data_IF_581847821167
#
_entry.id   IF_581847821167
#
_cell.length_a   1.000
_cell.length_b   1.000
_cell.length_c   1.000
_cell.angle_alpha   90.00
_cell.angle_beta   90.00
_cell.angle_gamma   90.00
#
_symmetry.space_group_name_H-M   'P 1'
#
loop_
_entity.id
_entity.type
_entity.pdbx_description
1 polymer ?
#
# COMPACT_ATOMS: atom_id res chain seq x y z
N UNK A 1 9.47 -5.73 -4.02
CA UNK A 1 9.74 -5.12 -2.62
C UNK A 1 8.93 -3.67 -2.74
N UNK A 2 8.52 -3.43 -1.30
CA UNK A 2 8.43 -1.86 -1.34
C UNK A 2 8.66 -0.96 -1.90
N UNK A 3 10.13 -1.11 -2.03
CA UNK A 3 10.60 -0.35 -3.10
C UNK A 3 10.32 -0.11 -4.67
N UNK A 4 10.48 -1.28 -4.91
CA UNK A 4 10.10 -1.14 -6.40
C UNK A 4 8.62 -1.04 -6.59
N UNK A 5 7.49 -1.24 -5.86
CA UNK A 5 6.08 -0.60 -5.89
C UNK A 5 6.04 1.10 -5.47
N UNK A 6 7.15 1.51 -4.75
CA UNK A 6 6.98 2.92 -4.36
C UNK A 6 7.74 3.57 -5.77
N UNK A 7 8.60 3.14 -6.48
CA UNK A 7 9.15 3.38 -7.45
C UNK A 7 9.03 3.26 -8.75
N UNK A 8 7.55 2.32 -8.64
CA UNK A 8 7.21 2.39 -10.25
C UNK A 8 7.48 1.01 -10.94
N UNK A 9 8.51 0.47 -10.48
CA UNK A 9 9.54 -0.62 -11.15
C UNK A 9 9.41 -2.09 -11.10
N UNK A 10 8.21 -2.19 -10.19
CA UNK A 10 7.89 -3.04 -9.86
C UNK A 10 7.19 -4.22 -10.57
N UNK A 11 6.33 -3.54 -12.16
CA UNK A 11 5.98 -4.37 -12.78
C UNK A 11 7.47 -4.49 -14.21
N UNK A 12 8.29 -3.85 -14.24
CA UNK A 12 9.25 -4.38 -15.48
C UNK A 12 10.05 -5.48 -14.62
N UNK A 13 10.44 -5.61 -13.22
CA UNK A 13 10.79 -6.65 -12.72
C UNK A 13 9.71 -7.92 -12.69
N UNK A 14 8.13 -7.69 -12.24
CA UNK A 14 7.99 -8.81 -12.58
C UNK A 14 7.93 -9.64 -14.18
N UNK A 15 7.82 -8.93 -15.28
CA UNK A 15 8.03 -9.20 -16.13
C UNK A 15 9.72 -9.81 -16.61
N UNK A 16 10.35 -9.30 -16.40
CA UNK A 16 11.64 -10.16 -16.27
C UNK A 16 12.10 -11.40 -15.26
N UNK A 17 11.36 -11.47 -14.18
CA UNK A 17 11.02 -12.56 -13.59
C UNK A 17 10.55 -13.96 -14.12
N UNK A 18 9.05 -12.96 -15.25
CA UNK A 18 8.71 -14.28 -15.36
C UNK A 18 9.52 -14.64 -17.16
N UNK A 19 10.02 -14.03 -17.25
CA UNK A 19 11.42 -14.48 -19.01
C UNK A 19 11.99 -15.83 -18.22
N UNK A 20 13.01 -15.57 -16.79
CA UNK A 20 13.47 -16.19 -16.39
C UNK A 20 12.72 -17.36 -15.90
N UNK A 21 11.63 -17.38 -15.12
CA UNK A 21 10.84 -19.09 -15.34
C UNK A 21 10.43 -19.08 -16.53
N UNK A 22 10.46 -19.30 -17.57
CA UNK A 22 10.11 -19.31 -18.51
C UNK A 22 11.21 -20.11 -19.57
N UNK A 23 12.38 -19.58 -19.39
CA UNK A 23 13.67 -20.20 -19.50
C UNK A 23 14.20 -21.33 -18.85
N UNK A 24 13.85 -21.28 -17.43
CA UNK A 24 14.02 -22.51 -16.77
C UNK A 24 13.14 -23.23 -16.84
N UNK A 25 11.92 -23.41 -17.14
CA UNK A 25 10.51 -24.03 -17.19
C UNK A 25 11.23 -25.21 -18.89
N UNK A 26 11.39 -24.25 -19.44
CA UNK A 26 11.75 -24.49 -21.43
C UNK A 26 13.35 -26.02 -21.31
N UNK A 27 14.02 -25.43 -19.58
CA UNK A 27 15.21 -26.07 -19.85
C UNK A 27 14.87 -27.71 -18.99
N UNK A 28 13.98 -27.40 -17.74
CA UNK A 28 13.72 -28.97 -17.11
C UNK A 28 12.23 -29.08 -16.32
N UNK A 29 11.41 -28.72 -17.32
CA UNK A 29 10.11 -29.00 -17.33
C UNK A 29 9.76 -30.14 -15.84
N UNK A 30 10.23 -30.74 -15.27
CA UNK A 30 9.62 -31.62 -14.78
C UNK A 30 10.35 -31.58 -13.69
N UNK A 31 11.47 -30.32 -13.36
CA UNK A 31 11.38 -29.08 -11.79
C UNK A 31 9.98 -28.98 -11.98
N UNK A 32 9.35 -28.47 -12.19
CA UNK A 32 7.93 -27.64 -12.17
C UNK A 32 6.78 -28.70 -12.61
N UNK A 33 6.80 -29.98 -12.41
CA UNK A 33 5.56 -30.90 -12.41
C UNK A 33 5.07 -30.99 -14.00
N UNK A 34 5.78 -30.24 -14.91
CA UNK A 34 5.41 -30.09 -16.23
C UNK A 34 4.42 -28.71 -16.20
N UNK A 35 4.16 -27.61 -14.76
CA UNK A 35 3.78 -26.36 -15.23
C UNK A 35 4.58 -25.01 -15.26
N UNK A 36 4.60 -24.70 -16.24
CA UNK A 36 4.81 -23.22 -16.12
C UNK A 36 4.73 -22.69 -14.72
N UNK A 37 5.95 -21.85 -14.37
CA UNK A 37 5.84 -21.31 -12.79
C UNK A 37 5.33 -19.71 -13.44
N UNK A 38 4.63 -19.00 -12.67
CA UNK A 38 4.40 -17.54 -13.11
C UNK A 38 4.46 -17.45 -11.17
N UNK A 39 5.43 -15.55 -11.85
CA UNK A 39 5.82 -14.51 -10.77
C UNK A 39 4.70 -14.43 -10.11
N UNK A 40 4.79 -14.06 -8.44
CA UNK A 40 3.46 -14.00 -7.93
C UNK A 40 2.92 -12.42 -8.57
N UNK A 41 1.38 -12.31 -8.24
CA UNK A 41 0.84 -11.02 -8.39
C UNK A 41 1.37 -10.05 -8.02
N UNK A 42 1.57 -8.33 -8.21
CA UNK A 42 1.70 -7.41 -7.62
C UNK A 42 0.71 -7.04 -6.64
N UNK A 43 1.64 -6.44 -5.18
CA UNK A 43 0.30 -5.50 -4.35
C UNK A 43 -0.39 -4.42 -5.00
N UNK A 44 -1.56 -4.77 -4.35
CA UNK A 44 -2.21 -3.16 -4.94
C UNK A 44 -1.26 -1.89 -4.25
N UNK A 45 -1.01 -2.20 -2.93
CA UNK A 45 -0.47 -1.47 -2.03
C UNK A 45 0.26 -2.14 -0.92
N UNK A 46 1.12 -1.40 -0.18
CA UNK A 46 2.10 -1.96 0.65
C UNK A 46 2.15 -0.88 1.94
N UNK A 47 0.88 -1.13 3.01
CA UNK A 47 2.09 -0.48 4.13
C UNK A 47 2.42 -0.97 5.15
N UNK A 48 3.69 -0.03 5.77
CA UNK A 48 4.12 -0.13 7.16
C UNK A 48 2.99 0.73 8.29
N UNK A 49 2.41 1.50 7.73
CA UNK A 49 1.56 2.38 8.89
C UNK A 49 0.46 2.60 7.85
N UNK A 50 -0.75 2.10 7.92
CA UNK A 50 -1.92 2.75 6.75
C UNK A 50 -2.61 3.79 7.67
N UNK A 51 -2.43 4.81 6.43
CA UNK A 51 -3.69 6.63 7.32
C UNK A 51 -4.65 5.75 7.61
N UNK A 52 -4.92 6.58 9.02
CA UNK A 52 -6.00 6.52 10.01
C UNK A 52 -7.25 6.80 8.81
N UNK A 53 -8.21 5.61 8.72
CA UNK A 53 -9.91 6.11 8.15
C UNK A 53 -10.20 7.81 8.67
N UNK A 54 -9.77 8.51 7.85
CA UNK A 54 -10.94 9.49 8.04
C UNK A 54 -12.62 9.14 8.14
N UNK A 55 -12.90 8.70 8.97
CA UNK A 55 -14.83 8.89 9.00
C UNK A 55 -14.64 10.22 8.76
N UNK A 56 -15.44 9.95 8.02
CA UNK A 56 -16.17 11.90 7.12
C UNK A 56 -16.84 12.13 8.81
N UNK A 57 -16.93 13.45 9.31
CA UNK A 57 -17.80 13.58 10.30
C UNK A 57 -18.95 13.89 9.80
N UNK A 58 -19.72 12.44 9.79
CA UNK A 58 -21.44 13.09 9.61
C UNK A 58 -21.71 13.72 10.88
N UNK A 59 -22.56 14.43 10.65
CA UNK A 59 -23.15 15.16 11.17
C UNK A 59 -22.99 15.63 13.01
N UNK A 60 -22.18 16.14 13.34
CA UNK A 60 -22.00 16.65 14.72
C UNK A 60 -22.03 18.16 14.60
N UNK A 61 -23.22 18.61 15.20
CA UNK A 61 -23.87 19.17 15.52
C UNK A 61 -22.42 20.68 16.54
N UNK A 62 -22.22 21.96 15.55
CA UNK A 62 -21.87 22.77 16.24
C UNK A 62 -21.05 22.11 17.96
N UNK A 63 -19.93 22.11 18.40
CA UNK A 63 -19.54 22.10 19.26
C UNK A 63 -19.08 23.97 19.52
N UNK A 64 -20.19 24.46 20.27
CA UNK A 64 -20.09 26.07 20.23
C UNK A 64 -18.79 25.86 21.81
N UNK A 65 -17.24 26.75 21.73
CA UNK A 65 -16.56 26.53 22.73
C UNK A 65 -17.03 27.57 23.63
N UNK A 66 -17.45 27.17 25.08
CA UNK A 66 -18.41 28.13 25.73
C UNK A 66 -17.17 28.90 25.84
N UNK A 67 -17.41 30.19 25.83
CA UNK A 67 -18.06 32.12 26.43
C UNK A 67 -16.61 32.48 27.02
N UNK A 68 -16.66 33.73 26.20
CA UNK A 68 -15.47 34.45 26.63
C UNK A 68 -15.79 35.02 28.44
N UNK A 69 -15.05 34.60 29.86
CA UNK A 69 -14.91 35.78 30.79
C UNK A 69 -13.63 35.85 30.97
N UNK A 70 -13.65 37.09 31.06
CA UNK A 70 -12.18 38.04 30.68
C UNK A 70 -12.23 38.17 32.73
N UNK A 71 -11.31 37.81 32.81
CA UNK A 71 -10.60 38.87 34.65
C UNK A 71 -10.24 40.19 34.00
N UNK A 72 -11.49 40.44 35.16
CA UNK A 72 -11.01 42.07 35.55
C UNK A 72 -10.39 42.30 36.04
N UNK A 73 -8.91 42.82 36.28
CA UNK A 73 -8.03 43.79 37.55
C UNK A 73 -8.60 44.76 37.15
N UNK A 74 -9.10 45.80 38.39
CA UNK A 74 -8.68 46.88 38.86
C UNK A 74 -8.60 47.40 39.98
N UNK A 75 -7.69 48.05 40.36
CA UNK A 75 -7.26 48.25 41.75
C UNK A 75 -7.52 48.04 43.15
#
# INVERSE_FOLDING_TARGET
TPHAVHYGTAEALRVQRAQVLQQAYEANPLRFKGCLPQPPALPTAAWINPPKQTTSPGNAESCTVISLNRVSQSD
#
